data_IF_813235131459
#
_entry.id   IF_813235131459
#
_cell.length_a   1.000
_cell.length_b   1.000
_cell.length_c   1.000
_cell.angle_alpha   90.00
_cell.angle_beta   90.00
_cell.angle_gamma   90.00
#
_symmetry.space_group_name_H-M   'P 1'
#
loop_
_entity.id
_entity.type
_entity.pdbx_description
1 polymer ?
#
# COMPACT_ATOMS: atom_id res chain seq x y z
N UNK A 1 1.27 26.89 -5.35
CA UNK A 1 0.50 25.56 -5.19
C UNK A 1 0.78 24.19 -5.17
N UNK A 2 1.51 23.82 -4.37
CA UNK A 2 2.58 22.09 -4.01
C UNK A 2 2.32 21.70 -2.66
N UNK A 3 2.27 22.95 -2.08
CA UNK A 3 2.16 22.58 -0.41
C UNK A 3 1.57 21.85 0.41
N UNK A 4 0.26 22.68 0.63
CA UNK A 4 -0.96 22.64 1.08
C UNK A 4 -1.31 21.03 1.51
N UNK A 5 -1.17 20.12 0.56
CA UNK A 5 -1.73 19.02 0.65
C UNK A 5 -1.00 17.71 1.25
N UNK A 6 0.47 18.36 1.34
CA UNK A 6 1.72 16.59 2.24
C UNK A 6 1.88 16.35 3.04
N UNK A 7 1.82 17.85 3.92
CA UNK A 7 1.66 17.55 5.38
C UNK A 7 0.50 17.19 5.87
N UNK A 8 -0.70 16.74 5.56
CA UNK A 8 -1.73 16.02 6.11
C UNK A 8 -1.88 14.47 5.44
N UNK A 9 -0.73 13.67 5.41
CA UNK A 9 -0.66 12.34 4.93
C UNK A 9 0.25 11.62 6.36
N UNK A 10 -0.52 10.57 6.27
CA UNK A 10 0.20 9.57 7.25
C UNK A 10 0.21 8.64 6.38
N UNK A 11 1.56 8.15 7.05
CA UNK A 11 2.01 6.43 6.55
C UNK A 11 1.48 5.50 7.43
N UNK A 12 1.10 3.90 7.39
CA UNK A 12 1.22 2.75 8.20
C UNK A 12 1.81 1.83 7.44
N UNK A 13 2.94 1.35 8.35
CA UNK A 13 4.21 0.17 7.39
C UNK A 13 3.44 -1.31 8.03
N UNK A 14 3.81 -2.44 7.76
CA UNK A 14 3.22 -3.73 7.95
C UNK A 14 4.17 -3.76 9.41
N UNK A 15 3.26 -4.43 10.13
CA UNK A 15 3.94 -4.38 11.94
C UNK A 15 4.18 -6.04 12.38
N UNK A 16 3.52 -6.87 11.30
CA UNK A 16 3.10 -8.34 11.87
C UNK A 16 4.67 -9.35 11.51
N UNK A 17 4.53 -9.97 12.41
CA UNK A 17 5.22 -11.37 12.10
C UNK A 17 4.69 -12.08 11.30
N UNK A 18 4.10 -11.62 10.38
CA UNK A 18 4.00 -12.61 9.42
C UNK A 18 5.24 -12.70 7.81
N UNK A 19 4.85 -12.87 6.88
CA UNK A 19 5.75 -13.07 5.66
C UNK A 19 6.03 -12.05 5.70
N UNK A 20 7.61 -11.79 5.24
CA UNK A 20 8.15 -10.45 5.28
C UNK A 20 7.78 -9.61 3.91
N UNK A 21 7.44 -8.04 3.82
CA UNK A 21 7.25 -7.57 2.64
C UNK A 21 8.46 -6.56 2.46
N UNK A 22 9.53 -6.85 2.07
CA UNK A 22 10.41 -5.90 2.14
C UNK A 22 10.24 -4.56 1.17
N UNK A 23 9.66 -5.04 0.32
CA UNK A 23 9.65 -3.51 -0.70
C UNK A 23 8.39 -2.69 -0.26
N UNK A 24 7.24 -2.91 0.90
CA UNK A 24 6.04 -2.62 1.22
C UNK A 24 7.09 -1.34 2.23
N UNK A 25 7.92 -1.28 3.11
CA UNK A 25 9.31 -1.17 3.68
C UNK A 25 9.67 0.57 3.11
N UNK A 26 10.63 -0.35 1.98
CA UNK A 26 10.81 0.43 0.92
C UNK A 26 10.13 1.39 0.41
N UNK A 27 9.11 1.10 0.20
CA UNK A 27 7.98 2.12 -0.38
C UNK A 27 7.53 3.15 0.82
N UNK A 28 7.38 2.43 1.56
CA UNK A 28 6.85 3.59 2.90
C UNK A 28 8.13 4.53 3.28
N UNK A 29 9.44 4.09 3.84
CA UNK A 29 10.67 5.15 3.34
C UNK A 29 10.74 6.20 2.58
N UNK A 30 10.60 5.67 1.14
CA UNK A 30 10.85 6.45 0.09
C UNK A 30 9.52 7.76 -0.08
N UNK A 31 8.84 7.38 0.18
CA UNK A 31 7.40 8.18 0.35
C UNK A 31 7.47 9.45 0.88
N UNK A 32 8.43 8.64 2.66
CA UNK A 32 8.15 9.54 3.89
C UNK A 32 9.34 10.62 3.68
N UNK A 33 10.35 10.32 2.68
CA UNK A 33 11.64 10.41 2.53
C UNK A 33 10.93 12.15 1.45
N UNK A 34 10.66 11.42 0.21
CA UNK A 34 10.56 12.30 -0.92
C UNK A 34 9.21 13.47 -0.42
N UNK A 35 8.36 13.20 0.44
CA UNK A 35 7.48 14.03 0.99
C UNK A 35 7.70 14.63 2.01
N UNK A 36 8.53 14.76 3.06
CA UNK A 36 8.61 14.86 4.01
C UNK A 36 7.97 14.82 5.17
N UNK A 37 7.23 13.94 5.24
CA UNK A 37 6.08 13.19 6.17
C UNK A 37 6.97 13.17 7.79
N UNK A 38 6.54 13.91 8.38
CA UNK A 38 6.99 13.85 10.15
C UNK A 38 6.83 12.54 10.66
N UNK A 39 7.67 12.23 11.63
CA UNK A 39 7.54 10.88 12.11
C UNK A 39 6.23 10.61 12.48
N UNK A 40 5.73 11.78 13.38
CA UNK A 40 4.70 11.60 14.00
C UNK A 40 3.02 11.24 13.37
N UNK A 41 3.06 11.35 11.98
CA UNK A 41 2.30 10.64 11.10
C UNK A 41 2.72 9.57 10.38
N UNK A 42 3.95 8.37 11.26
CA UNK A 42 4.12 7.01 10.37
C UNK A 42 3.90 6.62 11.79
N UNK A 43 3.28 5.46 11.55
CA UNK A 43 3.13 4.10 12.38
C UNK A 43 4.48 2.88 11.58
N UNK A 44 5.04 2.46 12.38
CA UNK A 44 5.62 1.55 12.19
C UNK A 44 6.03 0.12 13.44
N UNK A 45 5.99 -0.85 13.03
CA UNK A 45 6.27 -1.79 13.92
C UNK A 45 5.44 -1.84 14.91
N UNK A 46 5.75 -2.06 16.54
CA UNK A 46 4.86 -2.26 17.12
C UNK A 46 4.08 -0.94 17.67
N UNK A 47 3.90 0.30 17.30
CA UNK A 47 3.70 1.57 17.19
C UNK A 47 2.11 1.50 16.16
N UNK A 48 1.82 0.83 15.51
CA UNK A 48 1.09 0.41 14.08
C UNK A 48 -0.17 -0.06 15.09
N UNK A 49 -0.63 -0.03 15.97
CA UNK A 49 -1.97 -0.50 16.91
C UNK A 49 -3.41 0.51 16.27
N UNK A 50 -3.88 -1.04 16.30
CA UNK A 50 -5.52 -0.50 16.45
C UNK A 50 -6.43 1.03 16.63
N UNK A 51 -5.91 0.97 18.01
CA UNK A 51 -5.68 2.99 18.74
C UNK A 51 -4.76 3.93 17.95
N UNK A 52 -3.67 3.63 17.89
CA UNK A 52 -3.11 4.75 16.72
C UNK A 52 -3.49 4.91 15.58
N UNK A 53 -4.16 3.85 14.71
CA UNK A 53 -4.49 3.77 13.81
C UNK A 53 -5.74 5.11 13.46
N UNK A 54 -6.24 4.55 14.40
CA UNK A 54 -8.03 5.09 14.58
C UNK A 54 -7.36 6.76 14.35
N UNK A 55 -6.68 7.18 15.52
CA UNK A 55 -5.82 8.21 16.11
C UNK A 55 -5.11 9.32 14.60
N UNK A 56 -4.30 8.16 13.57
CA UNK A 56 -4.01 8.87 12.67
C UNK A 56 -4.84 9.23 11.46
N UNK A 57 -6.25 8.30 11.47
CA UNK A 57 -7.09 8.88 10.61
C UNK A 57 -7.71 9.86 10.97
N UNK A 58 -7.84 10.27 12.11
CA UNK A 58 -8.65 11.45 12.77
C UNK A 58 -7.81 12.76 12.40
N UNK A 59 -6.73 12.25 12.07
CA UNK A 59 -5.80 14.31 11.97
C UNK A 59 -4.85 14.20 10.73
N UNK A 60 -5.90 12.81 9.93
CA UNK A 60 -4.66 13.43 8.17
C UNK A 60 -5.99 13.31 7.17
N UNK A 61 -5.43 13.68 6.51
CA UNK A 61 -6.38 13.85 4.72
C UNK A 61 -6.16 12.58 3.90
N UNK A 62 -5.15 12.09 3.98
CA UNK A 62 -4.50 10.98 3.05
C UNK A 62 -4.00 10.32 3.76
N UNK A 63 -4.31 8.92 4.06
CA UNK A 63 -3.43 7.48 4.09
C UNK A 63 -2.89 6.72 3.13
N UNK A 64 -1.44 6.40 3.57
CA UNK A 64 -0.90 4.95 2.48
C UNK A 64 -0.78 4.03 3.96
N UNK A 65 -1.84 3.39 3.55
CA UNK A 65 -1.44 2.09 4.66
C UNK A 65 -0.83 0.97 3.56
N UNK A 66 0.07 0.50 3.98
CA UNK A 66 0.97 -0.37 3.27
C UNK A 66 1.34 -1.69 4.34
N UNK A 67 0.21 -3.06 4.29
CA UNK A 67 0.51 -4.27 5.23
C UNK A 67 0.04 -5.16 4.99
N UNK A 68 -0.43 -6.25 5.81
CA UNK A 68 -0.92 -7.63 5.21
C UNK A 68 -2.55 -7.13 5.86
N UNK A 69 -3.21 -7.78 4.78
CA UNK A 69 -4.43 -7.88 4.87
C UNK A 69 -5.31 -9.18 4.99
N UNK A 70 -6.78 -9.62 5.38
CA UNK A 70 -7.08 -11.00 5.17
C UNK A 70 -8.24 -10.95 4.96
N UNK A 71 -8.93 -12.02 3.89
CA UNK A 71 -10.02 -11.76 3.22
C UNK A 71 -10.90 -12.64 4.04
N UNK A 72 -11.80 -12.99 4.07
CA UNK A 72 -12.95 -13.84 4.69
C UNK A 72 -14.26 -13.56 3.79
N UNK A 73 -14.16 -14.29 2.84
CA UNK A 73 -15.51 -14.43 1.85
C UNK A 73 -16.45 -15.38 2.60
N UNK A 74 -16.81 -16.08 3.86
CA UNK A 74 -17.92 -16.57 4.38
C UNK A 74 -18.49 -15.38 5.37
N UNK A 75 -17.14 -14.61 5.81
CA UNK A 75 -17.70 -13.67 6.89
C UNK A 75 -16.96 -12.40 6.66
N UNK A 76 -17.54 -11.10 5.25
CA UNK A 76 -17.25 -10.19 4.84
C UNK A 76 -16.93 -9.07 6.18
N UNK A 77 -17.49 -9.25 7.22
CA UNK A 77 -17.49 -8.32 8.18
C UNK A 77 -15.86 -8.48 8.73
N UNK A 78 -15.28 -9.99 8.81
CA UNK A 78 -14.39 -10.24 9.56
C UNK A 78 -12.75 -10.28 8.69
N UNK A 79 -13.17 -9.39 7.37
CA UNK A 79 -11.98 -8.88 6.21
C UNK A 79 -11.70 -7.77 7.29
N UNK A 80 -10.34 -8.10 7.25
CA UNK A 80 -9.19 -7.07 8.15
C UNK A 80 -7.63 -6.87 8.01
N UNK A 81 -7.32 -5.85 8.32
CA UNK A 81 -5.85 -5.47 8.27
C UNK A 81 -5.14 -5.43 9.37
N UNK A 82 -4.01 -6.93 9.43
CA UNK A 82 -3.33 -7.07 10.49
C UNK A 82 -2.28 -5.80 11.32
N UNK A 83 -2.39 -5.47 12.24
CA UNK A 83 -1.79 -4.12 12.74
C UNK A 83 -1.00 -5.00 14.49
N UNK A 84 -0.36 -3.78 15.11
CA UNK A 84 0.92 -5.10 15.78
C UNK A 84 0.45 -5.40 16.81
N UNK A 85 -1.53 -4.85 17.62
CA UNK A 85 -2.18 -5.52 18.40
C UNK A 85 -3.25 -6.23 18.48
N UNK A 86 -3.51 -6.12 16.84
CA UNK A 86 -4.54 -7.44 16.98
C UNK A 86 -4.98 -6.62 15.56
N UNK A 87 -6.14 -6.99 14.79
CA UNK A 87 -6.93 -7.14 13.71
C UNK A 87 -7.57 -5.85 13.60
N UNK A 88 -7.70 -4.96 12.99
CA UNK A 88 -8.78 -3.69 12.40
C UNK A 88 -9.65 -4.37 11.56
N UNK A 89 -10.76 -4.82 11.62
CA UNK A 89 -11.96 -5.22 11.17
C UNK A 89 -12.47 -4.58 10.46
N UNK A 90 -13.41 -4.93 9.12
CA UNK A 90 -14.40 -4.13 8.23
C UNK A 90 -15.16 -3.51 9.05
N UNK A 91 -16.25 -4.95 10.40
CA UNK A 91 -17.17 -4.58 11.31
C UNK A 91 -16.75 -3.07 12.16
N UNK A 92 -15.73 -3.02 12.64
CA UNK A 92 -15.15 -1.95 13.00
C UNK A 92 -14.88 -0.45 12.45
N UNK A 93 -14.10 -0.92 11.19
CA UNK A 93 -14.56 0.63 9.73
C UNK A 93 -15.94 0.89 9.75
N UNK A 94 -17.13 -0.13 9.66
CA UNK A 94 -18.33 0.36 9.76
C UNK A 94 -19.04 0.95 10.76
N UNK A 95 -18.97 0.71 12.17
CA UNK A 95 -19.25 1.42 12.86
C UNK A 95 -19.31 2.87 13.24
N UNK A 96 -20.58 3.54 13.97
CA UNK A 96 -20.15 4.68 14.11
C UNK A 96 -19.19 5.66 14.41
N UNK A 97 -18.56 4.71 15.50
CA UNK A 97 -17.35 5.62 16.42
C UNK A 97 -15.83 6.03 15.19
N UNK A 98 -16.23 5.30 14.40
CA UNK A 98 -14.79 5.41 13.06
C UNK A 98 -15.60 6.29 11.77
N UNK A 99 -15.60 7.61 12.39
CA UNK A 99 -16.01 8.26 11.28
C UNK A 99 -14.94 9.59 11.18
N UNK A 100 -14.14 9.92 10.05
CA UNK A 100 -12.73 10.59 9.58
C UNK A 100 -13.69 11.92 8.29
N UNK A 101 -14.21 12.76 8.62
CA UNK A 101 -15.05 13.66 7.57
C UNK A 101 -13.97 14.37 6.88
N UNK A 102 -12.96 14.26 7.19
CA UNK A 102 -11.85 15.11 6.51
C UNK A 102 -11.28 14.47 5.85
N UNK A 103 -10.83 12.70 5.77
CA UNK A 103 -10.05 11.75 5.00
C UNK A 103 -10.58 11.89 3.57
N UNK A 104 -9.72 12.91 3.03
CA UNK A 104 -9.94 12.55 1.23
C UNK A 104 -9.27 11.32 0.55
N UNK A 105 -8.52 10.80 1.02
CA UNK A 105 -8.00 9.99 0.22
C UNK A 105 -7.30 8.75 1.26
N UNK A 106 -7.56 7.27 1.08
CA UNK A 106 -6.68 5.73 0.95
C UNK A 106 -5.96 5.23 0.79
N UNK A 107 -5.21 5.10 0.20
CA UNK A 107 -3.74 4.09 -0.64
C UNK A 107 -4.01 3.13 0.22
N UNK A 108 -4.37 2.19 -0.25
CA UNK A 108 -4.46 0.62 0.48
C UNK A 108 -3.78 -0.36 -0.50
N UNK A 109 -2.15 -0.03 -0.17
CA UNK A 109 -1.45 -1.39 -0.41
C UNK A 109 -1.00 -2.29 -0.04
N UNK A 110 -2.36 -3.11 0.31
CA UNK A 110 -2.33 -4.36 0.84
C UNK A 110 -2.60 -5.43 0.02
N UNK A 111 -1.68 -6.66 0.09
CA UNK A 111 -2.52 -8.30 -0.65
C UNK A 111 -3.40 -8.52 0.00
N UNK A 112 -4.45 -8.86 -0.83
CA UNK A 112 -5.42 -9.96 0.43
C UNK A 112 -4.47 -11.20 -0.11
N UNK A 113 -4.00 -11.75 0.92
CA UNK A 113 -3.48 -12.93 1.01
C UNK A 113 -4.13 -14.28 1.01
N UNK A 114 -4.13 -15.05 0.24
CA UNK A 114 -4.56 -16.10 0.21
C UNK A 114 -6.24 -16.20 -0.55
N UNK A 115 -6.15 -15.77 -2.09
CA UNK A 115 -7.37 -16.27 -2.77
C UNK A 115 -7.15 -18.06 -3.26
N UNK A 116 -7.91 -18.34 -1.93
CA UNK A 116 -7.42 -20.31 -2.20
C UNK A 116 -8.48 -20.53 -3.43
N UNK A 117 -9.37 -19.70 -3.62
CA UNK A 117 -10.88 -20.02 -4.02
C UNK A 117 -11.67 -18.77 -5.26
N UNK A 118 -11.37 -19.11 -6.16
CA UNK A 118 -11.77 -18.13 -7.52
C UNK A 118 -13.73 -18.03 -6.96
N UNK A 119 -13.82 -18.54 -6.07
CA UNK A 119 -15.58 -17.98 -6.04
C UNK A 119 -15.78 -16.39 -5.29
N UNK A 120 -16.43 -15.83 -6.72
CA UNK A 120 -17.08 -14.69 -7.07
C UNK A 120 -18.00 -14.55 -5.96
N UNK A 121 -17.63 -14.09 -4.78
CA UNK A 121 -18.31 -13.77 -3.77
C UNK A 121 -19.07 -12.31 -4.79
N UNK A 122 -20.55 -12.42 -5.02
CA UNK A 122 -21.40 -11.16 -5.15
C UNK A 122 -21.39 -10.12 -3.59
N UNK A 123 -20.51 -10.34 -2.55
CA UNK A 123 -20.21 -9.12 -1.58
C UNK A 123 -19.28 -8.26 -1.86
N UNK A 124 -20.36 -7.15 -2.09
CA UNK A 124 -19.70 -5.72 -2.03
C UNK A 124 -18.67 -5.04 -1.26
N UNK A 125 -18.71 -5.86 0.34
CA UNK A 125 -18.34 -5.65 1.10
C UNK A 125 -16.82 -5.98 1.38
N UNK A 126 -16.15 -5.24 1.02
CA UNK A 126 -14.84 -4.65 1.23
C UNK A 126 -14.10 -3.96 2.23
N UNK A 127 -13.06 -4.30 2.02
CA UNK A 127 -12.34 -3.23 3.46
C UNK A 127 -12.35 -1.57 3.00
N UNK A 128 -12.07 -1.57 1.19
CA UNK A 128 -12.26 -0.27 0.51
C UNK A 128 -13.62 0.41 0.51
N UNK A 129 -14.50 -0.43 0.52
CA UNK A 129 -16.17 -0.03 1.03
C UNK A 129 -16.33 0.62 2.91
N UNK A 130 -15.52 -0.38 3.44
CA UNK A 130 -15.00 0.35 5.00
C UNK A 130 -14.70 1.62 4.85
N UNK A 131 -13.60 1.72 4.40
CA UNK A 131 -13.36 3.23 4.12
C UNK A 131 -13.90 3.98 3.76
N UNK A 132 -14.31 4.00 2.61
CA UNK A 132 -15.60 5.08 2.14
C UNK A 132 -16.72 5.01 3.36
N UNK A 133 -17.17 4.21 3.63
CA UNK A 133 -17.95 4.99 5.17
C UNK A 133 -17.58 5.14 6.33
N UNK A 134 -16.29 4.87 6.41
CA UNK A 134 -15.42 5.62 7.52
C UNK A 134 -15.18 6.96 6.96
N UNK A 135 -15.15 7.43 5.91
CA UNK A 135 -15.33 8.90 5.91
C UNK A 135 -14.49 9.36 4.69
N UNK A 136 -14.01 8.55 3.79
CA UNK A 136 -12.90 8.48 2.96
C UNK A 136 -13.55 9.06 1.80
N UNK A 137 -12.97 10.00 1.26
CA UNK A 137 -13.83 10.27 -0.29
C UNK A 137 -13.45 9.73 -1.72
N UNK A 138 -12.39 9.29 -1.46
CA UNK A 138 -11.82 8.14 -2.18
C UNK A 138 -10.54 6.91 -1.51
N UNK A 139 -11.15 5.78 -2.33
CA UNK A 139 -9.74 4.52 -2.16
C UNK A 139 -8.93 3.98 -3.05
N UNK A 140 -8.10 3.88 -3.12
CA UNK A 140 -7.18 3.20 -4.12
C UNK A 140 -6.76 2.00 -3.51
N UNK A 141 -6.95 0.65 -3.82
CA UNK A 141 -6.90 -0.61 -3.91
C UNK A 141 -7.05 -1.66 -5.00
N UNK A 142 -6.58 -3.11 -4.45
CA UNK A 142 -6.52 -3.82 -5.71
C UNK A 142 -7.31 -5.03 -5.46
N UNK A 143 -7.48 -5.63 -6.83
CA UNK A 143 -8.67 -6.50 -6.57
C UNK A 143 -8.21 -7.83 -6.52
N UNK A 144 -6.84 -8.03 -6.45
CA UNK A 144 -6.18 -9.24 -6.19
C UNK A 144 -4.86 -9.03 -5.23
N UNK A 145 -4.76 -10.08 -4.49
CA UNK A 145 -3.03 -10.13 -4.54
C UNK A 145 -1.62 -9.86 -5.72
N UNK A 146 -1.52 -8.43 -5.46
CA UNK A 146 -0.55 -8.28 -6.21
C UNK A 146 0.99 -8.46 -5.87
N UNK A 147 2.40 -8.91 -6.25
CA UNK A 147 3.39 -9.10 -5.96
C UNK A 147 3.65 -7.73 -5.02
N UNK A 148 4.90 -7.87 -4.01
CA UNK A 148 5.50 -6.84 -2.81
C UNK A 148 5.90 -5.88 -4.03
N UNK A 149 7.13 -5.83 -4.92
CA UNK A 149 7.75 -5.15 -5.89
C UNK A 149 6.95 -4.17 -6.55
N UNK A 150 6.34 -5.26 -7.22
CA UNK A 150 5.30 -4.34 -8.35
C UNK A 150 4.39 -3.19 -7.52
N UNK A 151 3.72 -3.48 -6.06
CA UNK A 151 2.98 -2.92 -5.64
C UNK A 151 3.64 -1.52 -5.05
N UNK A 152 4.99 -1.56 -4.43
CA UNK A 152 5.41 -0.81 -4.06
C UNK A 152 5.72 0.01 -5.09
N UNK A 153 6.60 0.06 -6.56
CA UNK A 153 6.43 0.61 -7.88
C UNK A 153 5.14 1.58 -7.93
N UNK A 154 4.08 0.64 -7.97
CA UNK A 154 3.16 1.15 -8.05
C UNK A 154 2.41 2.27 -7.49
N UNK A 155 2.58 2.34 -6.11
CA UNK A 155 2.50 3.19 -5.34
C UNK A 155 3.38 4.81 -5.33
N UNK A 156 4.79 4.12 -5.74
CA UNK A 156 6.00 5.14 -6.14
C UNK A 156 5.39 6.02 -7.28
N UNK A 157 4.82 5.38 -8.68
CA UNK A 157 4.18 6.04 -9.38
C UNK A 157 3.22 6.79 -9.55
N UNK A 158 2.26 6.40 -8.72
CA UNK A 158 0.80 6.78 -8.25
C UNK A 158 1.14 8.44 -7.71
N UNK A 159 1.99 8.20 -6.43
CA UNK A 159 2.14 9.41 -5.60
C UNK A 159 2.76 10.64 -6.52
N UNK A 160 3.52 10.21 -7.86
CA UNK A 160 4.61 11.04 -8.31
C UNK A 160 3.62 11.33 -9.32
N UNK A 161 2.82 10.77 -9.78
CA UNK A 161 1.65 11.61 -10.88
C UNK A 161 0.69 12.66 -10.06
N UNK A 162 0.02 11.72 -8.82
CA UNK A 162 -0.93 12.49 -8.53
C UNK A 162 -0.24 13.78 -7.50
N UNK A 163 0.49 14.06 -7.05
CA UNK A 163 1.15 14.98 -6.73
C UNK A 163 2.09 16.35 -7.83
N UNK A 164 2.07 15.96 -8.82
CA UNK A 164 2.81 16.11 -10.23
C UNK A 164 1.20 16.59 -11.25
N UNK A 165 0.49 17.26 -10.15
CA UNK A 165 -0.64 17.88 -11.13
C UNK A 165 -2.34 16.85 -11.54
N UNK A 166 -1.73 15.38 -11.43
CA UNK A 166 -2.81 14.74 -12.29
C UNK A 166 -4.12 14.57 -11.70
N UNK A 167 -4.92 14.31 -11.41
CA UNK A 167 -6.75 14.01 -11.04
C UNK A 167 -6.42 11.79 -10.76
N UNK A 168 -6.88 11.95 -9.84
CA UNK A 168 -6.71 10.54 -9.35
C UNK A 168 -7.34 9.51 -10.54
N UNK A 169 -7.96 9.65 -11.23
CA UNK A 169 -8.32 8.51 -12.08
C UNK A 169 -6.92 8.28 -12.85
N UNK A 170 -6.24 9.79 -13.72
CA UNK A 170 -5.23 9.75 -14.34
C UNK A 170 -3.90 9.44 -13.68
N UNK A 171 -3.76 9.44 -12.10
CA UNK A 171 -2.83 9.39 -11.68
C UNK A 171 -2.49 7.90 -11.46
N UNK A 172 -3.85 7.10 -11.52
CA UNK A 172 -3.85 5.60 -10.77
C UNK A 172 -3.91 4.85 -13.04
N UNK A 173 -4.38 5.48 -13.98
CA UNK A 173 -3.79 5.39 -15.50
C UNK A 173 -2.38 5.53 -15.57
N UNK A 174 -1.63 6.22 -15.43
CA UNK A 174 -0.07 6.53 -15.53
C UNK A 174 0.50 5.79 -14.92
N UNK A 175 0.24 5.72 -13.82
CA UNK A 175 0.83 4.55 -12.87
C UNK A 175 1.44 3.35 -13.58
N UNK A 176 0.16 2.85 -14.07
CA UNK A 176 -0.19 1.33 -14.88
C UNK A 176 0.35 1.41 -15.41
N UNK A 177 0.09 2.55 -16.47
CA UNK A 177 1.35 2.33 -17.89
C UNK A 177 2.74 2.88 -17.45
N UNK A 178 3.35 2.65 -16.58
CA UNK A 178 4.51 3.66 -16.04
C UNK A 178 5.18 1.87 -15.42
N UNK A 179 4.47 1.51 -14.65
CA UNK A 179 4.67 -0.15 -14.32
C UNK A 179 5.13 -1.40 -15.08
N UNK A 180 3.73 -1.15 -16.32
CA UNK A 180 3.66 -2.04 -17.25
C UNK A 180 4.75 -1.91 -18.42
N UNK A 181 5.21 -0.78 -18.28
CA UNK A 181 6.31 -0.58 -19.43
C UNK A 181 7.92 0.20 -19.05
N UNK A 182 7.79 -0.34 -17.53
CA UNK A 182 9.12 -0.49 -16.76
C UNK A 182 10.03 -1.25 -17.47
N UNK A 183 11.09 -1.15 -18.18
CA UNK A 183 12.12 -1.94 -18.76
C UNK A 183 13.10 -2.46 -17.20
N UNK A 184 13.75 -3.96 -17.46
CA UNK A 184 15.15 -4.18 -16.10
C UNK A 184 16.22 -3.38 -16.11
N UNK A 185 15.90 -2.67 -17.22
CA UNK A 185 17.36 -1.42 -17.69
C UNK A 185 16.59 -0.79 -16.48
N UNK A 186 15.97 0.45 -16.58
CA UNK A 186 15.19 1.42 -16.41
C UNK A 186 15.03 1.11 -14.49
N UNK A 187 14.97 -0.03 -13.97
CA UNK A 187 14.85 -0.88 -12.78
C UNK A 187 16.54 -0.99 -12.15
N UNK A 188 17.17 -0.90 -13.06
CA UNK A 188 18.61 -1.23 -12.58
C UNK A 188 19.31 -0.12 -12.63
N UNK A 189 18.70 0.81 -12.75
CA UNK A 189 19.24 2.44 -12.27
C UNK A 189 19.12 2.39 -10.89
N UNK A 190 18.42 1.91 -10.32
CA UNK A 190 18.18 2.28 -8.59
C UNK A 190 18.63 1.21 -7.76
N UNK A 191 19.30 0.34 -8.60
CA UNK A 191 20.07 -1.23 -7.40
C UNK A 191 21.07 -0.64 -6.47
N UNK A 192 21.78 0.23 -6.43
CA UNK A 192 22.34 0.93 -5.84
C UNK A 192 21.91 1.29 -4.38
N UNK A 193 20.85 2.11 -4.70
CA UNK A 193 19.95 2.48 -3.91
C UNK A 193 19.19 1.82 -2.65
N UNK A 194 18.68 0.48 -3.66
CA UNK A 194 17.61 -0.78 -3.23
C UNK A 194 18.76 -1.33 -2.54
N UNK A 195 19.68 -2.01 -2.50
CA UNK A 195 20.55 -2.74 -2.26
C UNK A 195 20.89 -2.11 -0.61
N UNK A 196 21.61 -0.88 -0.67
CA UNK A 196 21.64 -0.32 0.19
C UNK A 196 20.85 0.22 1.34
N UNK A 197 19.63 0.25 0.76
CA UNK A 197 18.79 0.43 1.97
C UNK A 197 18.11 -0.94 1.99
N UNK A 198 18.45 -2.59 1.92
CA UNK A 198 17.97 -3.60 2.00
C UNK A 198 18.82 -3.84 3.07
N UNK A 199 20.20 -3.62 2.72
CA UNK A 199 21.16 -3.48 3.94
C UNK A 199 21.41 -2.91 5.19
N UNK A 200 20.38 -2.20 5.34
CA UNK A 200 20.32 -0.98 6.17
C UNK A 200 19.20 -1.82 6.95
N UNK A 201 17.90 -2.30 6.14
CA UNK A 201 16.74 -2.50 7.24
C UNK A 201 17.19 -3.95 7.72
N UNK A 202 17.71 -4.70 7.24
CA UNK A 202 17.51 -6.32 7.25
C UNK A 202 18.85 -6.90 7.18
N UNK A 203 18.94 -7.86 8.36
CA UNK A 203 20.30 -8.93 8.26
C UNK A 203 20.62 -9.39 7.41
N UNK A 204 21.58 -9.32 6.65
CA UNK A 204 22.03 -9.74 5.29
C UNK A 204 21.94 -11.51 5.13
N UNK A 205 21.76 -12.03 6.02
CA UNK A 205 21.36 -13.67 6.62
C UNK A 205 19.75 -13.90 6.51
N UNK A 206 19.09 -12.60 6.34
CA UNK A 206 17.42 -13.15 7.05
C UNK A 206 17.43 -13.54 5.12
N UNK A 207 15.67 -14.07 5.92
CA UNK A 207 15.17 -14.39 4.00
C UNK A 207 14.43 -13.26 3.97
N UNK A 208 13.51 -12.43 4.38
CA UNK A 208 13.53 -10.92 3.89
C UNK A 208 14.71 -10.60 2.77
N UNK A 209 16.04 -10.11 3.31
CA UNK A 209 17.54 -9.52 2.58
C UNK A 209 17.03 -10.57 1.24
N UNK A 210 17.45 -11.44 1.32
CA UNK A 210 17.09 -12.51 0.37
C UNK A 210 16.85 -12.76 -1.02
N UNK A 211 15.20 -12.90 0.08
CA UNK A 211 13.91 -12.80 -0.88
C UNK A 211 13.93 -11.64 -2.09
N UNK A 212 14.24 -10.52 -1.09
CA UNK A 212 13.82 -8.80 -1.79
C UNK A 212 15.38 -8.76 -2.95
N UNK A 213 16.41 -9.43 -3.05
CA UNK A 213 17.61 -9.15 -3.72
C UNK A 213 17.19 -10.27 -4.88
N UNK A 214 17.11 -11.42 -4.35
CA UNK A 214 16.69 -12.82 -5.22
C UNK A 214 15.81 -12.10 -6.54
N UNK A 215 14.90 -11.41 -5.75
CA UNK A 215 13.47 -10.70 -6.51
C UNK A 215 13.97 -9.38 -7.37
N UNK A 216 14.50 -8.83 -6.86
CA UNK A 216 15.08 -7.16 -7.65
C UNK A 216 16.02 -7.50 -8.94
N UNK A 217 16.63 -8.63 -8.57
CA UNK A 217 17.91 -8.81 -9.41
C UNK A 217 17.46 -9.45 -10.48
N UNK A 218 16.21 -10.48 -10.41
CA UNK A 218 15.33 -10.98 -11.22
C UNK A 218 14.68 -10.03 -12.43
N UNK A 219 13.99 -9.12 -11.66
CA UNK A 219 13.53 -7.80 -12.36
C UNK A 219 14.16 -7.47 -13.47
N UNK A 220 15.33 -6.63 -13.16
CA UNK A 220 16.50 -6.01 -13.50
C UNK A 220 17.02 -6.45 -14.85
N UNK A 221 16.67 -7.73 -15.10
CA UNK A 221 17.64 -8.71 -15.95
C UNK A 221 16.42 -9.42 -16.83
N UNK A 222 14.98 -8.90 -16.23
CA UNK A 222 13.99 -8.99 -17.98
C UNK A 222 13.94 -7.95 -18.32
N UNK A 223 13.43 -7.52 -19.63
CA UNK A 223 12.80 -6.96 -20.49
C UNK A 223 11.86 -6.05 -19.93
N UNK A 224 10.72 -6.45 -19.53
CA UNK A 224 10.02 -5.55 -19.11
C UNK A 224 9.24 -6.80 -18.09
N UNK A 225 9.50 -6.39 -16.93
CA UNK A 225 9.36 -7.38 -15.51
C UNK A 225 7.84 -7.68 -15.42
N UNK A 226 7.30 -6.45 -15.31
CA UNK A 226 6.15 -5.98 -14.94
C UNK A 226 5.15 -5.86 -16.73
N UNK A 227 5.10 -6.35 -17.66
CA UNK A 227 4.09 -6.50 -18.77
C UNK A 227 2.75 -7.29 -18.67
N UNK A 228 3.00 -7.70 -17.71
CA UNK A 228 2.14 -8.90 -17.48
C UNK A 228 0.61 -7.82 -16.49
N UNK A 229 -0.54 -8.04 -16.98
CA UNK A 229 -1.68 -7.60 -16.01
C UNK A 229 -1.82 -7.73 -14.99
N UNK A 230 -1.55 -8.82 -14.51
CA UNK A 230 -1.31 -9.22 -12.78
C UNK A 230 -0.82 -8.28 -11.88
N UNK A 231 0.33 -7.56 -12.47
CA UNK A 231 1.20 -6.99 -11.41
C UNK A 231 0.62 -5.06 -11.69
N UNK A 232 -0.55 -5.21 -12.35
CA UNK A 232 -0.51 -3.45 -12.81
C UNK A 232 -2.70 -3.05 -12.92
N UNK A 233 -2.68 -4.48 -13.25
CA UNK A 233 -4.51 -3.90 -13.79
C UNK A 233 -5.48 -4.31 -12.59
N UNK A 234 -4.62 -4.69 -11.07
CA UNK A 234 -5.48 -4.70 -10.31
C UNK A 234 -5.98 -3.98 -9.34
N UNK A 235 -5.08 -2.60 -9.60
CA UNK A 235 -5.15 -1.23 -8.99
C UNK A 235 -6.54 -0.16 -9.41
N UNK A 236 -7.50 -0.61 -8.58
CA UNK A 236 -8.48 0.72 -8.85
C UNK A 236 -8.34 1.45 -7.91
N UNK A 237 -9.39 2.91 -8.21
CA UNK A 237 -10.23 3.42 -7.19
C UNK A 237 -11.51 3.65 -7.47
N UNK A 238 -12.00 3.59 -6.42
CA UNK A 238 -13.14 3.98 -5.57
C UNK A 238 -13.81 5.66 -5.24
N UNK A 239 -14.66 5.67 -4.96
CA UNK A 239 -15.32 6.66 -4.75
C UNK A 239 -15.12 7.90 -5.66
N UNK A 240 -15.37 9.27 -5.22
CA UNK A 240 -15.38 10.48 -6.01
C UNK A 240 -13.62 11.31 -6.27
#
# INVERSE_FOLDING_TARGET
PGEMGINLMGIVEDATPLRPLPFTRYECETLARTYGIPTQQRLQGSRATVAAYKQLLGSVRRLHSSHHASANFSQSLNCALALADGDLTLAQLLSPDWRFPELEEVFASYCEGNLGSLEIADDWLTLATGFLCAGARSVISTQWSVEDLASALFALFYYKNRFGQYTRPEAIQRAQRQLRQLTGQELGIYRQEVEAFLQQQFAADSEAYKLAQVRFMACCNEAMPFAHPYYWAGFVGQGL
#
